data_IF_786319919473
#
_entry.id   IF_786319919473
#
_cell.length_a   1.000
_cell.length_b   1.000
_cell.length_c   1.000
_cell.angle_alpha   90.00
_cell.angle_beta   90.00
_cell.angle_gamma   90.00
#
_symmetry.space_group_name_H-M   'P 1'
#
loop_
_entity.id
_entity.type
_entity.pdbx_description
1 polymer ?
#
# COMPACT_ATOMS: atom_id res chain seq x y z
N UNK A 1 -61.78 -17.95 2.70
CA UNK A 1 -60.78 -17.97 2.46
C UNK A 1 -59.69 -18.02 4.23
N UNK A 2 -60.03 -18.69 4.76
CA UNK A 2 -59.12 -19.92 5.14
C UNK A 2 -57.55 -19.81 4.33
N UNK A 3 -56.50 -19.76 5.87
CA UNK A 3 -55.74 -19.74 5.68
C UNK A 3 -54.19 -19.32 5.00
N UNK A 4 -53.82 -18.73 5.77
CA UNK A 4 -51.82 -19.69 6.04
C UNK A 4 -51.36 -18.28 7.11
N UNK A 5 -51.36 -18.13 8.16
CA UNK A 5 -50.37 -17.82 9.20
C UNK A 5 -48.97 -18.64 8.62
N UNK A 6 -47.60 -18.40 8.67
CA UNK A 6 -46.52 -19.35 8.79
C UNK A 6 -45.60 -18.21 8.42
N UNK A 7 -44.60 -18.25 9.46
CA UNK A 7 -43.27 -18.40 9.47
C UNK A 7 -42.21 -16.55 9.37
N UNK A 8 -42.01 -15.61 10.65
CA UNK A 8 -40.52 -15.51 11.00
C UNK A 8 -40.53 -15.18 11.54
N UNK A 9 -40.03 -15.86 13.34
CA UNK A 9 -38.94 -15.14 14.14
C UNK A 9 -38.34 -15.97 14.22
N UNK A 10 -37.04 -15.98 15.07
CA UNK A 10 -35.64 -16.43 15.18
C UNK A 10 -35.08 -15.66 14.21
N UNK A 11 -34.25 -15.63 14.65
CA UNK A 11 -32.70 -15.18 15.49
C UNK A 11 -32.14 -13.65 15.69
N UNK A 12 -32.05 -13.91 17.53
CA UNK A 12 -31.15 -12.91 18.14
C UNK A 12 -29.90 -13.56 18.83
N UNK A 13 -28.57 -12.56 19.10
CA UNK A 13 -27.65 -12.24 19.63
C UNK A 13 -26.79 -13.46 19.90
N UNK A 14 -25.84 -13.54 19.70
CA UNK A 14 -24.47 -13.24 20.96
C UNK A 14 -23.41 -13.56 20.09
N UNK A 15 -22.25 -12.52 20.61
CA UNK A 15 -20.69 -12.72 20.72
C UNK A 15 -20.47 -11.50 21.08
N UNK A 16 -19.97 -11.67 22.94
CA UNK A 16 -19.42 -10.85 23.67
C UNK A 16 -17.61 -11.31 23.40
N UNK A 17 -17.30 -11.33 23.16
CA UNK A 17 -15.59 -11.52 23.33
C UNK A 17 -14.73 -10.50 24.71
N UNK A 18 -15.07 -11.46 25.74
CA UNK A 18 -13.71 -11.04 26.96
C UNK A 18 -12.08 -10.93 26.55
N UNK A 19 -12.03 -9.36 26.70
CA UNK A 19 -10.45 -9.10 26.63
C UNK A 19 -9.83 -9.71 27.95
N UNK A 20 -8.58 -10.89 28.05
CA UNK A 20 -8.07 -10.17 29.15
C UNK A 20 -6.56 -9.91 29.01
N UNK A 21 -5.88 -9.06 30.13
CA UNK A 21 -4.59 -8.45 29.66
C UNK A 21 -3.13 -8.82 29.76
N UNK A 22 -2.41 -8.66 29.24
CA UNK A 22 -1.39 -9.15 29.18
C UNK A 22 -0.32 -8.43 29.89
N UNK A 23 0.59 -9.10 31.25
CA UNK A 23 1.72 -8.23 31.93
C UNK A 23 2.82 -8.44 31.17
N UNK A 24 3.00 -7.07 31.04
CA UNK A 24 4.27 -6.94 30.94
C UNK A 24 5.63 -6.24 31.96
N UNK A 25 6.73 -7.41 32.00
CA UNK A 25 7.29 -7.52 33.39
C UNK A 25 8.72 -6.08 32.62
N UNK A 26 8.78 -5.46 33.23
CA UNK A 26 9.72 -4.61 33.34
C UNK A 26 11.18 -4.69 33.66
N UNK A 27 12.34 -4.88 32.55
CA UNK A 27 13.64 -3.86 32.62
C UNK A 27 14.81 -4.50 33.94
N UNK A 28 15.48 -5.14 33.23
CA UNK A 28 17.09 -4.98 34.03
C UNK A 28 17.95 -4.16 34.14
N UNK A 29 18.10 -3.42 35.15
CA UNK A 29 19.25 -3.21 35.20
C UNK A 29 20.49 -2.78 34.35
N UNK A 30 20.98 -1.35 34.54
CA UNK A 30 21.91 -0.76 35.07
C UNK A 30 23.74 -1.16 34.57
N UNK A 31 24.28 0.06 33.97
CA UNK A 31 25.89 0.06 34.08
C UNK A 31 26.28 1.03 32.98
N UNK A 32 26.96 2.00 33.20
CA UNK A 32 27.58 2.79 33.63
C UNK A 32 29.37 3.15 32.92
N UNK A 33 29.62 4.03 33.39
CA UNK A 33 31.52 4.71 33.05
C UNK A 33 31.08 5.52 31.20
N UNK A 34 31.06 6.84 31.06
CA UNK A 34 31.93 7.68 31.44
C UNK A 34 33.11 8.16 30.62
N UNK A 35 33.76 9.50 30.22
CA UNK A 35 35.06 9.82 29.81
C UNK A 35 35.32 9.95 27.90
N UNK A 36 35.90 10.56 27.51
CA UNK A 36 36.86 11.70 28.32
C UNK A 36 37.21 12.24 26.74
N UNK A 37 37.41 13.62 26.89
CA UNK A 37 37.50 15.03 26.01
C UNK A 37 39.11 14.34 25.46
N UNK A 38 39.32 15.12 24.27
CA UNK A 38 40.46 16.22 24.08
C UNK A 38 40.39 16.94 23.04
N UNK A 39 40.95 18.01 23.07
CA UNK A 39 40.97 19.26 21.80
C UNK A 39 42.23 19.29 22.27
N UNK A 40 43.28 20.29 20.59
CA UNK A 40 44.38 20.69 20.63
C UNK A 40 45.21 21.16 19.63
N UNK A 41 45.40 22.21 19.08
CA UNK A 41 46.85 21.92 18.43
C UNK A 41 47.09 21.78 17.06
N UNK A 42 48.17 22.59 16.53
CA UNK A 42 48.30 23.86 16.23
C UNK A 42 49.49 23.52 14.65
N UNK A 43 49.45 24.17 14.16
CA UNK A 43 50.90 24.92 13.28
C UNK A 43 50.86 25.22 11.79
N UNK A 44 51.65 26.54 11.79
CA UNK A 44 51.63 27.43 10.31
C UNK A 44 52.60 26.26 9.09
N UNK A 45 52.65 26.62 7.88
CA UNK A 45 53.64 27.39 7.21
C UNK A 45 53.09 27.81 5.73
N UNK A 46 53.76 29.07 6.03
CA UNK A 46 54.54 30.05 4.45
C UNK A 46 53.98 29.38 2.89
N UNK A 47 53.40 30.40 2.12
CA UNK A 47 53.39 30.43 1.34
C UNK A 47 54.45 30.00 -0.14
N UNK A 48 54.29 29.21 -0.97
CA UNK A 48 55.19 29.88 -2.33
C UNK A 48 54.50 28.91 -3.62
N UNK A 49 54.11 29.67 -4.85
CA UNK A 49 53.42 29.47 -6.23
C UNK A 49 53.53 28.43 -6.27
N UNK A 50 52.54 27.34 -7.34
CA UNK A 50 52.57 27.05 -8.64
C UNK A 50 50.98 26.08 -8.51
N UNK A 51 50.22 26.00 -9.66
CA UNK A 51 49.33 24.91 -10.13
C UNK A 51 48.49 25.14 -9.91
N UNK A 52 46.86 25.40 -10.15
CA UNK A 52 45.82 25.22 -9.86
C UNK A 52 45.44 23.80 -10.09
N UNK A 53 46.17 22.85 -9.09
CA UNK A 53 45.39 21.79 -9.29
C UNK A 53 43.69 21.59 -8.30
N UNK A 54 42.62 21.33 -9.52
CA UNK A 54 41.50 21.05 -8.92
C UNK A 54 41.27 19.96 -7.58
N UNK A 55 41.11 19.81 -6.93
CA UNK A 55 41.52 19.16 -5.28
C UNK A 55 39.76 18.46 -6.28
N UNK A 56 39.74 17.48 -6.59
CA UNK A 56 38.29 16.62 -6.33
C UNK A 56 38.19 16.07 -5.14
N UNK A 57 37.29 16.81 -4.18
CA UNK A 57 36.98 16.68 -3.48
C UNK A 57 36.17 15.52 -3.43
N UNK A 58 36.36 14.21 -3.28
CA UNK A 58 35.35 13.24 -3.80
C UNK A 58 34.08 12.74 -2.86
N UNK A 59 33.12 13.79 -3.10
CA UNK A 59 31.82 13.69 -2.78
C UNK A 59 31.42 12.12 -3.33
N UNK A 60 31.23 11.04 -2.73
CA UNK A 60 30.61 9.74 -3.24
C UNK A 60 29.02 10.27 -3.50
N UNK A 61 29.27 11.08 -4.64
CA UNK A 61 27.70 10.74 -5.24
C UNK A 61 27.59 9.64 -6.26
N UNK A 62 26.73 8.25 -5.43
CA UNK A 62 26.20 7.56 -6.13
C UNK A 62 25.09 8.32 -6.56
N UNK A 63 25.48 8.67 -7.88
CA UNK A 63 24.60 9.11 -8.98
C UNK A 63 24.60 7.96 -9.69
N UNK A 64 23.14 7.43 -9.77
CA UNK A 64 23.19 6.56 -10.85
C UNK A 64 22.60 6.68 -12.60
N UNK A 65 23.60 7.92 -12.66
CA UNK A 65 23.30 8.22 -13.75
C UNK A 65 23.50 7.27 -14.99
N UNK A 66 23.92 6.16 -14.51
CA UNK A 66 24.14 4.70 -15.54
C UNK A 66 22.53 4.53 -15.99
N UNK A 67 21.73 5.02 -15.63
CA UNK A 67 20.07 4.48 -15.68
C UNK A 67 19.66 6.00 -16.87
N UNK A 68 19.76 7.16 -16.68
CA UNK A 68 19.44 8.12 -17.69
C UNK A 68 19.31 7.75 -18.77
N UNK A 69 18.19 8.16 -19.71
CA UNK A 69 17.70 7.69 -20.72
C UNK A 69 17.48 6.00 -20.84
N UNK A 70 17.56 5.41 -20.34
CA UNK A 70 16.82 4.13 -19.73
C UNK A 70 15.75 3.91 -19.74
N UNK A 71 14.79 2.88 -19.87
CA UNK A 71 13.34 2.94 -20.11
C UNK A 71 13.25 2.31 -18.55
N UNK A 72 11.94 2.88 -17.90
CA UNK A 72 11.58 3.04 -16.67
C UNK A 72 10.92 3.62 -15.84
N UNK A 73 10.04 2.96 -14.65
CA UNK A 73 9.32 4.40 -14.06
C UNK A 73 9.15 3.78 -12.31
N UNK A 74 8.53 4.43 -11.48
CA UNK A 74 8.82 4.63 -10.14
C UNK A 74 7.37 5.16 -9.48
N UNK A 75 6.95 4.45 -8.54
CA UNK A 75 5.21 5.08 -7.96
C UNK A 75 6.10 4.56 -6.78
N UNK A 76 5.08 5.97 -5.63
CA UNK A 76 5.34 5.15 -4.47
C UNK A 76 3.89 5.29 -3.80
N UNK A 77 3.61 4.90 -2.85
CA UNK A 77 2.40 4.30 -2.20
C UNK A 77 2.75 4.89 -0.82
N UNK A 78 1.65 4.31 0.12
CA UNK A 78 1.68 4.87 1.79
C UNK A 78 3.07 4.07 2.53
N UNK A 79 3.24 2.66 1.99
CA UNK A 79 3.75 2.07 2.66
C UNK A 79 5.48 1.32 2.08
N UNK A 80 5.02 1.57 1.21
CA UNK A 80 6.23 0.84 -0.31
C UNK A 80 6.24 1.85 -1.39
N UNK A 81 7.46 1.92 -2.20
CA UNK A 81 7.68 2.29 -3.60
C UNK A 81 7.75 1.18 -4.30
N UNK A 82 7.73 1.27 -5.98
CA UNK A 82 7.71 0.51 -6.20
C UNK A 82 8.42 0.90 -7.59
N UNK A 83 9.66 0.52 -7.71
CA UNK A 83 10.56 0.91 -9.40
C UNK A 83 10.63 -0.67 -10.28
N UNK A 84 10.21 -0.01 -11.79
CA UNK A 84 10.70 -0.78 -12.44
C UNK A 84 11.37 -0.43 -13.67
N UNK A 85 12.63 -1.08 -14.01
CA UNK A 85 13.22 -0.95 -15.09
C UNK A 85 13.54 -1.89 -16.18
N UNK A 86 13.61 -1.51 -17.48
CA UNK A 86 13.55 -2.60 -18.59
C UNK A 86 15.23 -2.76 -18.60
N UNK A 87 15.86 -4.07 -18.85
CA UNK A 87 16.85 -4.65 -19.12
C UNK A 87 17.01 -5.07 -20.11
N UNK A 88 17.11 -5.15 -21.65
CA UNK A 88 16.90 -5.92 -22.62
C UNK A 88 15.62 -6.38 -23.09
N UNK A 89 15.60 -7.71 -22.59
CA UNK A 89 14.37 -8.56 -23.13
C UNK A 89 13.56 -8.72 -21.51
N UNK A 90 14.20 -8.01 -20.42
CA UNK A 90 13.59 -8.34 -19.04
C UNK A 90 13.27 -7.06 -18.32
N UNK A 91 12.68 -7.07 -17.45
CA UNK A 91 12.11 -6.00 -16.47
C UNK A 91 12.54 -6.28 -15.28
N UNK A 92 13.46 -5.30 -14.44
CA UNK A 92 13.73 -5.72 -13.02
C UNK A 92 12.68 -4.96 -12.34
N UNK A 93 12.26 -5.46 -11.22
CA UNK A 93 11.00 -4.92 -10.33
C UNK A 93 11.62 -4.40 -8.62
N UNK A 94 11.76 -2.97 -8.56
CA UNK A 94 12.32 -3.13 -7.05
C UNK A 94 10.90 -2.78 -5.54
N UNK A 95 10.60 -3.72 -4.84
CA UNK A 95 9.48 -3.79 -4.06
C UNK A 95 10.99 -2.65 -2.62
N UNK A 96 10.58 -1.86 -2.26
CA UNK A 96 10.64 -1.96 -1.75
C UNK A 96 10.11 -0.17 -0.37
N UNK A 97 10.30 -1.24 1.05
CA UNK A 97 9.54 -0.44 1.80
C UNK A 97 9.76 1.25 2.05
N UNK A 98 8.89 1.72 2.60
CA UNK A 98 9.49 3.28 2.72
C UNK A 98 9.44 3.32 4.67
N UNK A 99 9.64 2.74 5.54
CA UNK A 99 10.03 2.55 6.84
C UNK A 99 11.22 1.53 7.01
N UNK A 100 11.59 1.65 8.17
CA UNK A 100 12.19 0.64 9.11
C UNK A 100 11.73 -0.54 9.40
N UNK A 101 10.14 -0.32 9.09
CA UNK A 101 9.32 -1.79 9.40
C UNK A 101 9.82 -2.99 9.37
N UNK A 102 10.06 -3.75 10.38
CA UNK A 102 10.27 -5.29 9.88
C UNK A 102 9.58 -5.95 8.61
N UNK A 103 9.80 -5.74 7.33
CA UNK A 103 9.28 -6.59 6.38
C UNK A 103 8.77 -7.79 6.97
N UNK A 104 7.33 -8.15 6.71
CA UNK A 104 6.88 -9.25 7.09
C UNK A 104 6.51 -10.31 4.81
N UNK A 105 6.43 -9.26 4.19
CA UNK A 105 6.38 -10.00 3.11
C UNK A 105 5.92 -8.50 2.26
N UNK A 106 6.22 -8.54 0.85
CA UNK A 106 5.78 -7.64 -0.53
C UNK A 106 5.42 -7.72 -1.55
N UNK A 107 4.16 -7.39 -2.29
CA UNK A 107 3.64 -8.26 -3.22
C UNK A 107 3.29 -7.07 -4.40
N UNK A 108 3.53 -7.51 -5.52
CA UNK A 108 2.94 -6.85 -6.67
C UNK A 108 2.21 -8.14 -7.62
N UNK A 109 1.07 -7.48 -7.96
CA UNK A 109 0.31 -8.24 -9.36
C UNK A 109 0.07 -7.44 -10.27
N UNK A 110 -0.27 -8.26 -11.77
CA UNK A 110 -0.06 -7.85 -12.64
C UNK A 110 -1.64 -7.49 -13.10
N UNK A 111 -2.21 -6.35 -12.56
CA UNK A 111 -3.61 -6.60 -13.07
C UNK A 111 -4.10 -4.94 -12.31
N UNK A 112 -5.68 -4.81 -12.08
CA UNK A 112 -5.94 -3.57 -11.17
C UNK A 112 -7.03 -4.34 -10.39
N UNK A 113 -6.95 -5.56 -10.25
CA UNK A 113 -7.66 -6.11 -8.55
C UNK A 113 -7.18 -7.32 -8.21
N UNK A 114 -6.83 -8.14 -7.32
CA UNK A 114 -7.00 -9.16 -6.47
C UNK A 114 -7.00 -10.56 -7.48
N UNK A 115 -8.38 -10.48 -7.44
CA UNK A 115 -8.67 -11.43 -7.95
C UNK A 115 -8.44 -12.11 -9.44
N UNK A 116 -8.24 -13.30 -9.78
CA UNK A 116 -7.75 -13.77 -11.58
C UNK A 116 -6.39 -12.86 -11.81
N UNK A 117 -5.67 -12.24 -11.00
CA UNK A 117 -4.48 -11.80 -11.31
C UNK A 117 -3.14 -12.33 -10.71
N UNK A 118 -1.86 -12.41 -11.93
CA UNK A 118 -1.35 -13.09 -11.41
C UNK A 118 0.07 -12.17 -10.51
N UNK A 119 0.57 -12.62 -9.68
CA UNK A 119 0.95 -11.94 -8.10
C UNK A 119 2.27 -12.47 -8.10
N UNK A 120 3.29 -11.73 -7.85
CA UNK A 120 4.56 -11.65 -7.36
C UNK A 120 4.91 -12.05 -5.72
N UNK A 121 4.58 -12.34 -4.84
CA UNK A 121 4.48 -12.39 -3.51
C UNK A 121 6.52 -12.43 -3.12
N UNK A 122 6.63 -11.71 -2.03
CA UNK A 122 8.59 -11.88 -1.72
C UNK A 122 8.43 -11.39 -0.27
N UNK A 123 9.36 -12.80 0.75
CA UNK A 123 9.46 -12.54 1.52
C UNK A 123 10.74 -12.73 2.07
N UNK A 124 11.87 -12.34 3.54
CA UNK A 124 13.14 -12.75 3.66
C UNK A 124 12.92 -14.07 4.44
N UNK A 125 13.32 -15.06 4.69
CA UNK A 125 13.37 -16.00 5.73
C UNK A 125 14.45 -15.81 6.77
N UNK A 126 14.76 -16.42 7.64
CA UNK A 126 15.56 -16.84 8.63
C UNK A 126 16.78 -16.87 8.34
N UNK A 127 16.84 -17.42 7.45
CA UNK A 127 18.44 -17.65 6.64
C UNK A 127 18.70 -16.84 6.06
N UNK A 128 18.45 -15.37 5.72
CA UNK A 128 18.99 -14.51 5.31
C UNK A 128 18.53 -14.76 3.89
N UNK A 129 18.41 -15.98 3.35
CA UNK A 129 17.54 -15.61 1.94
C UNK A 129 16.30 -14.75 1.43
N UNK A 130 16.15 -15.14 0.45
CA UNK A 130 14.86 -14.47 0.23
C UNK A 130 13.96 -15.77 -0.76
N UNK A 131 12.49 -15.84 0.03
CA UNK A 131 11.72 -16.45 -0.96
C UNK A 131 10.63 -15.99 -2.21
N UNK A 132 10.32 -16.24 -3.31
CA UNK A 132 9.79 -15.49 -4.47
C UNK A 132 8.74 -16.92 -4.43
N UNK A 133 7.25 -16.47 -4.39
CA UNK A 133 6.20 -16.89 -4.86
C UNK A 133 5.32 -16.87 -5.75
N UNK A 134 5.38 -16.92 -6.85
CA UNK A 134 4.20 -16.70 -7.74
C UNK A 134 2.91 -16.85 -6.91
N UNK A 135 1.73 -16.36 -7.24
CA UNK A 135 0.43 -16.98 -6.47
C UNK A 135 -0.32 -16.12 -7.54
N UNK A 136 -2.02 -17.25 -7.76
CA UNK A 136 -3.11 -16.42 -8.55
C UNK A 136 -4.04 -17.03 -7.32
N UNK A 137 -5.21 -15.79 -6.87
CA UNK A 137 -6.27 -16.17 -6.52
C UNK A 137 -7.80 -15.78 -7.38
N UNK A 138 -8.88 -16.41 -7.10
CA UNK A 138 -10.09 -16.45 -7.79
C UNK A 138 -10.87 -15.39 -7.20
N UNK A 139 -10.17 -14.61 -6.11
CA UNK A 139 -11.01 -13.78 -5.16
C UNK A 139 -10.07 -13.29 -4.50
N UNK A 140 -10.76 -12.13 -3.25
CA UNK A 140 -10.42 -11.62 -1.97
C UNK A 140 -10.08 -13.00 -1.16
N UNK A 141 -9.45 -13.36 -1.46
CA UNK A 141 -8.61 -14.68 -0.33
C UNK A 141 -7.66 -15.40 -0.66
N UNK A 142 -6.76 -15.55 0.35
CA UNK A 142 -5.75 -16.59 0.47
C UNK A 142 -5.03 -17.00 -0.90
N UNK A 143 -4.30 -16.64 -1.55
CA UNK A 143 -3.80 -16.59 -2.56
C UNK A 143 -2.64 -17.96 -3.14
N UNK A 144 -2.99 -19.03 -3.28
CA UNK A 144 -2.91 -19.94 -3.78
C UNK A 144 -1.11 -19.92 -4.99
N UNK A 145 -0.19 -20.84 -4.65
CA UNK A 145 1.24 -21.22 -5.75
C UNK A 145 0.57 -21.66 -7.26
N UNK A 146 0.57 -20.58 -8.05
CA UNK A 146 0.37 -20.35 -9.74
C UNK A 146 1.46 -21.48 -10.11
N UNK A 147 1.24 -22.97 -10.63
CA UNK A 147 2.33 -23.50 -11.19
C UNK A 147 2.42 -23.54 -12.43
N UNK A 148 1.50 -22.59 -13.05
CA UNK A 148 2.33 -21.69 -14.76
C UNK A 148 1.87 -20.08 -14.79
N UNK A 149 2.55 -19.89 -14.41
CA UNK A 149 2.26 -18.53 -14.73
C UNK A 149 2.59 -17.88 -15.90
N UNK A 150 1.94 -16.87 -16.71
CA UNK A 150 2.21 -16.42 -17.69
C UNK A 150 3.75 -16.13 -18.34
N UNK A 151 4.48 -15.89 -16.80
CA UNK A 151 5.55 -15.33 -16.89
C UNK A 151 6.20 -15.63 -15.63
N UNK A 152 7.69 -16.42 -15.91
CA UNK A 152 8.55 -16.75 -14.60
C UNK A 152 9.08 -15.38 -13.77
N UNK A 153 9.06 -15.48 -12.66
CA UNK A 153 9.75 -14.57 -12.34
C UNK A 153 10.99 -14.86 -11.36
N UNK A 154 12.05 -14.22 -10.88
CA UNK A 154 13.04 -14.74 -10.59
C UNK A 154 13.38 -13.86 -9.59
N UNK A 155 13.76 -14.31 -8.20
CA UNK A 155 14.20 -13.56 -7.21
C UNK A 155 15.91 -12.99 -7.48
N UNK A 156 16.17 -11.48 -6.90
CA UNK A 156 17.40 -10.86 -7.30
C UNK A 156 18.10 -11.00 -6.15
N UNK A 157 18.69 -12.01 -5.17
CA UNK A 157 19.33 -12.10 -3.81
C UNK A 157 20.30 -10.96 -3.78
N UNK A 158 21.00 -11.17 -4.58
CA UNK A 158 22.38 -9.77 -4.72
C UNK A 158 21.75 -7.83 -4.37
N UNK A 159 20.23 -7.73 -4.78
CA UNK A 159 19.94 -6.59 -5.30
C UNK A 159 18.54 -6.96 -4.35
N UNK A 160 18.34 -7.39 -3.03
CA UNK A 160 17.57 -7.55 -2.26
C UNK A 160 18.20 -7.61 -0.99
N UNK A 161 17.83 -6.17 0.17
CA UNK A 161 17.83 -6.36 1.38
C UNK A 161 16.88 -6.19 2.36
N UNK A 162 16.84 -7.60 3.12
CA UNK A 162 15.92 -7.73 4.06
C UNK A 162 15.79 -6.61 5.66
N UNK A 163 16.75 -5.77 5.83
CA UNK A 163 16.88 -5.10 6.85
C UNK A 163 17.39 -3.60 6.55
N UNK A 164 17.21 -2.97 7.25
CA UNK A 164 17.69 -1.93 7.73
C UNK A 164 16.70 -0.28 7.45
N UNK A 165 16.68 0.79 7.23
CA UNK A 165 15.52 1.69 7.27
C UNK A 165 14.50 1.75 6.21
N UNK A 166 14.92 1.28 4.89
CA UNK A 166 14.18 0.79 3.76
C UNK A 166 14.60 -0.13 3.02
N UNK A 167 14.51 -2.07 3.74
CA UNK A 167 14.20 -2.66 3.10
C UNK A 167 13.92 -3.44 1.60
N UNK A 168 14.25 -3.73 0.83
CA UNK A 168 13.94 -3.81 -0.57
C UNK A 168 14.21 -5.39 -1.36
N UNK A 169 12.90 -5.63 -1.32
CA UNK A 169 13.19 -7.00 -2.31
C UNK A 169 12.68 -7.06 -4.17
N UNK A 170 14.05 -7.67 -4.56
CA UNK A 170 13.86 -7.17 -6.19
C UNK A 170 13.87 -8.30 -6.82
N UNK A 171 13.04 -9.01 -8.10
CA UNK A 171 13.03 -9.58 -8.92
C UNK A 171 12.74 -9.06 -10.54
N UNK A 172 13.63 -10.33 -11.28
CA UNK A 172 13.32 -10.17 -12.72
C UNK A 172 12.28 -10.63 -13.53
N UNK A 173 11.29 -10.56 -14.08
CA UNK A 173 10.35 -11.01 -15.19
C UNK A 173 10.64 -10.56 -16.74
N UNK A 174 10.57 -11.41 -17.61
CA UNK A 174 10.38 -11.61 -19.05
C UNK A 174 9.64 -10.31 -19.26
N UNK A 175 9.94 -9.36 -20.24
CA UNK A 175 9.28 -8.11 -20.56
C UNK A 175 8.19 -8.48 -21.71
N UNK A 176 6.94 -8.09 -21.52
CA UNK A 176 5.85 -8.28 -22.23
C UNK A 176 5.74 -6.89 -23.23
N UNK A 177 4.95 -6.90 -24.37
CA UNK A 177 4.83 -6.14 -25.16
C UNK A 177 3.72 -4.62 -24.71
N UNK A 178 2.94 -4.96 -23.12
CA UNK A 178 2.42 -4.20 -22.65
C UNK A 178 3.42 -3.10 -22.00
N UNK A 179 2.97 -1.65 -22.48
CA UNK A 179 3.77 -0.40 -22.14
C UNK A 179 3.37 0.23 -20.79
N UNK A 180 2.24 0.31 -20.69
CA UNK A 180 1.73 1.12 -19.37
C UNK A 180 1.15 -0.58 -18.55
N UNK A 181 1.86 -0.56 -17.60
CA UNK A 181 1.47 -1.89 -16.48
C UNK A 181 -0.26 -0.87 -15.56
N UNK A 182 -0.79 -1.59 -15.85
CA UNK A 182 -1.98 -1.48 -14.33
C UNK A 182 -1.46 -2.58 -13.51
N UNK A 183 -0.79 -2.06 -11.98
CA UNK A 183 -0.47 -3.12 -11.31
C UNK A 183 -1.11 -3.37 -9.88
N UNK A 184 -1.00 -4.20 -8.84
CA UNK A 184 -1.60 -3.88 -7.39
C UNK A 184 -0.28 -4.24 -7.02
N UNK A 185 -0.40 -3.42 -5.54
CA UNK A 185 0.57 -3.69 -4.44
C UNK A 185 -0.19 -4.11 -2.70
N UNK A 186 0.47 -5.06 -2.70
CA UNK A 186 0.75 -5.35 -0.93
C UNK A 186 1.58 -5.26 -0.35
N UNK A 187 1.47 -5.09 1.11
CA UNK A 187 2.34 -4.88 2.75
C UNK A 187 2.10 -5.98 3.53
N UNK A 188 2.58 -6.52 3.96
CA UNK A 188 2.58 -7.35 4.98
C UNK A 188 3.21 -7.50 6.19
N UNK A 189 3.68 -7.04 7.18
CA UNK A 189 4.19 -6.79 8.53
C UNK A 189 4.78 -7.88 9.71
N UNK A 190 4.17 -8.76 8.91
CA UNK A 190 4.01 -10.16 9.47
C UNK A 190 4.60 -11.26 8.29
N UNK A 191 6.16 -11.89 8.71
CA UNK A 191 6.65 -12.83 8.00
C UNK A 191 6.19 -14.12 8.22
N UNK A 192 5.83 -15.01 6.98
CA UNK A 192 5.12 -16.42 7.33
C UNK A 192 6.02 -17.47 8.37
N UNK A 193 7.45 -16.69 8.41
CA UNK A 193 7.75 -17.78 9.19
C UNK A 193 8.70 -18.83 8.88
N UNK A 194 8.07 -19.13 7.12
CA UNK A 194 8.81 -20.49 6.25
C UNK A 194 9.15 -19.57 5.11
N UNK A 195 10.33 -20.86 4.81
CA UNK A 195 10.74 -20.48 3.42
C UNK A 195 10.03 -21.03 2.13
N UNK A 196 8.97 -21.73 2.47
CA UNK A 196 8.24 -22.71 1.63
C UNK A 196 7.59 -21.70 0.30
N UNK A 197 7.29 -21.57 -0.47
CA UNK A 197 6.51 -21.13 -2.01
C UNK A 197 5.23 -20.86 -1.40
N UNK A 198 4.68 -22.07 -0.44
CA UNK A 198 3.26 -21.99 -0.89
C UNK A 198 2.66 -21.57 1.22
N UNK A 199 3.82 -21.28 1.65
CA UNK A 199 3.53 -20.76 3.22
C UNK A 199 2.20 -19.82 3.07
N UNK A 200 1.44 -19.85 4.21
CA UNK A 200 0.49 -19.02 4.67
C UNK A 200 1.03 -18.09 5.16
N UNK A 201 -0.23 -16.87 4.67
CA UNK A 201 0.06 -15.66 4.48
C UNK A 201 -0.64 -14.91 5.41
N UNK A 202 -0.56 -14.06 6.58
CA UNK A 202 -1.75 -13.38 6.95
C UNK A 202 -2.26 -12.18 5.72
N UNK A 203 -3.25 -11.93 6.27
CA UNK A 203 -3.90 -10.66 5.31
C UNK A 203 -2.55 -9.28 5.24
N UNK A 204 -2.82 -8.37 4.10
CA UNK A 204 -1.78 -7.22 4.13
C UNK A 204 -2.17 -6.10 4.99
N UNK A 205 -1.51 -5.59 5.27
CA UNK A 205 -1.63 -4.22 6.39
C UNK A 205 -2.19 -3.10 5.33
N UNK A 206 -1.96 -2.66 3.70
CA UNK A 206 -2.04 -2.36 2.79
C UNK A 206 -1.81 -2.46 1.76
N UNK A 207 -2.92 -2.12 0.70
CA UNK A 207 -2.81 -2.58 -0.50
C UNK A 207 -3.71 -2.03 -1.53
N UNK A 208 -3.31 -1.96 -2.97
CA UNK A 208 -4.16 -0.66 -3.22
C UNK A 208 -4.05 -1.16 -5.24
N UNK A 209 -4.43 -1.03 -6.17
CA UNK A 209 -3.87 -0.64 -7.82
C UNK A 209 -3.21 0.53 -7.63
N UNK A 210 -2.27 0.39 -8.54
CA UNK A 210 -1.40 1.20 -9.20
C UNK A 210 -1.18 1.01 -10.60
N UNK A 211 -0.14 2.24 -11.41
CA UNK A 211 0.70 2.38 -12.59
C UNK A 211 1.81 2.33 -12.57
N UNK A 212 2.33 1.64 -13.52
CA UNK A 212 3.93 2.45 -14.19
C UNK A 212 3.84 2.32 -15.49
N UNK A 213 4.81 3.44 -16.22
CA UNK A 213 4.81 3.17 -17.08
C UNK A 213 6.22 2.98 -17.88
N UNK A 214 6.66 1.66 -18.30
CA UNK A 214 7.85 1.42 -19.26
C UNK A 214 8.25 2.08 -20.06
N UNK A 215 7.69 2.32 -20.77
CA UNK A 215 8.04 3.30 -21.73
C UNK A 215 8.62 4.90 -21.12
N UNK A 216 8.48 4.94 -20.62
CA UNK A 216 8.82 6.67 -20.11
C UNK A 216 10.41 6.42 -19.83
N UNK A 217 11.05 7.05 -20.45
CA UNK A 217 12.28 7.43 -20.47
C UNK A 217 12.99 8.32 -19.20
N UNK A 218 13.77 7.76 -18.28
CA UNK A 218 14.42 8.16 -17.30
C UNK A 218 14.96 9.41 -17.70
N UNK A 219 14.36 10.51 -16.65
CA UNK A 219 15.29 11.66 -16.49
C UNK A 219 16.27 11.60 -14.68
N UNK A 220 17.26 12.41 -15.30
CA UNK A 220 17.91 12.48 -13.70
C UNK A 220 17.11 13.49 -12.70
N UNK A 221 16.01 13.70 -13.34
CA UNK A 221 15.45 14.03 -12.04
C UNK A 221 13.91 12.91 -11.46
N UNK A 222 14.46 12.06 -12.22
CA UNK A 222 13.03 10.87 -11.94
C UNK A 222 13.54 9.95 -10.57
N UNK A 223 12.61 9.29 -9.80
CA UNK A 223 13.36 8.19 -8.87
C UNK A 223 13.73 7.30 -9.39
N UNK A 224 15.22 6.88 -9.01
CA UNK A 224 15.93 5.80 -9.11
C UNK A 224 14.76 4.84 -9.26
N UNK A 225 14.88 3.64 -10.31
CA UNK A 225 14.15 2.38 -10.27
C UNK A 225 14.53 1.17 -9.28
N UNK A 226 15.70 1.40 -9.13
CA UNK A 226 16.75 0.37 -8.41
C UNK A 226 16.68 0.78 -6.89
N UNK A 227 16.30 1.96 -6.12
CA UNK A 227 16.28 3.10 -5.01
C UNK A 227 15.36 3.53 -5.16
N UNK A 228 13.42 3.26 -4.97
CA UNK A 228 12.76 4.23 -5.71
C UNK A 228 12.08 4.97 -4.39
N UNK A 229 12.38 4.30 -3.48
CA UNK A 229 12.40 5.44 -1.88
C UNK A 229 12.83 6.47 -0.85
N UNK A 230 13.85 6.54 -1.60
CA UNK A 230 15.19 7.36 -1.20
C UNK A 230 15.85 7.95 -2.26
N UNK A 231 16.03 7.82 -3.45
CA UNK A 231 17.02 8.42 -4.45
C UNK A 231 16.19 8.75 -5.77
N UNK A 232 16.87 9.71 -6.23
CA UNK A 232 16.66 10.10 -7.72
C UNK A 232 17.85 10.03 -8.60
N UNK A 233 17.97 9.55 -9.73
CA UNK A 233 18.90 9.40 -10.86
C UNK A 233 20.10 10.41 -10.72
N UNK A 234 19.65 11.56 -10.27
CA UNK A 234 20.99 12.96 -9.83
C UNK A 234 21.73 12.41 -8.54
N UNK A 235 21.49 11.89 -8.30
CA UNK A 235 22.01 11.06 -6.87
C UNK A 235 21.75 12.21 -5.28
N UNK A 236 20.02 12.76 -5.96
CA UNK A 236 19.79 13.60 -4.56
C UNK A 236 18.82 12.71 -3.94
N UNK A 237 18.80 12.80 -2.75
CA UNK A 237 18.09 11.79 -1.45
C UNK A 237 16.61 12.38 -1.91
N UNK A 238 15.74 11.73 -1.91
CA UNK A 238 14.31 12.06 -1.81
C UNK A 238 13.71 11.48 -0.01
N UNK A 239 13.98 12.95 0.46
CA UNK A 239 13.70 12.52 1.96
C UNK A 239 12.46 12.47 2.00
N UNK A 240 11.82 11.70 1.38
CA UNK A 240 10.28 11.05 1.98
C UNK A 240 10.16 10.58 2.93
N UNK A 241 10.59 11.91 4.07
CA UNK A 241 10.63 11.42 5.43
C UNK A 241 9.18 12.42 5.72
N UNK A 242 8.11 11.56 5.44
CA UNK A 242 6.85 12.06 5.53
C UNK A 242 6.31 13.16 6.64
N UNK A 243 6.15 14.13 5.20
CA UNK A 243 5.77 15.47 5.58
C UNK A 243 4.55 16.06 4.65
N UNK A 244 3.62 15.78 5.64
CA UNK A 244 2.37 16.11 5.03
C UNK A 244 2.92 17.65 6.58
N UNK A 245 2.78 18.50 6.06
CA UNK A 245 2.76 19.81 6.79
C UNK A 245 1.70 19.94 8.06
N UNK A 246 2.18 19.87 9.16
CA UNK A 246 1.79 20.17 10.38
C UNK A 246 1.53 21.33 10.92
N UNK A 247 -0.10 21.42 10.57
CA UNK A 247 -0.67 22.89 11.49
C UNK A 247 -1.02 21.96 12.64
N UNK A 248 -1.04 22.26 13.79
CA UNK A 248 -0.90 22.82 14.90
C UNK A 248 -2.62 22.08 15.03
N UNK A 249 -3.14 20.55 14.88
CA UNK A 249 -4.35 20.20 15.21
C UNK A 249 -4.48 18.95 15.21
N UNK A 250 -5.02 18.00 16.26
CA UNK A 250 -5.07 16.65 16.57
C UNK A 250 -4.76 15.39 15.52
N UNK A 251 -3.93 14.83 15.31
CA UNK A 251 -3.63 13.75 14.84
C UNK A 251 -4.69 13.24 14.26
N UNK A 252 -5.16 13.54 12.97
CA UNK A 252 -5.95 12.76 11.81
C UNK A 252 -5.06 11.62 10.84
N UNK A 253 -4.99 10.76 11.53
CA UNK A 253 -4.60 9.56 10.42
C UNK A 253 -5.56 9.55 9.06
N UNK A 254 -4.82 10.12 8.03
CA UNK A 254 -5.61 9.99 6.81
C UNK A 254 -6.22 8.43 6.26
N UNK A 255 -7.73 8.65 6.66
CA UNK A 255 -8.86 7.36 6.17
C UNK A 255 -8.50 7.04 5.28
N UNK A 256 -8.40 5.67 5.19
CA UNK A 256 -7.97 4.94 3.63
C UNK A 256 -8.93 4.86 2.92
N UNK A 257 -9.21 5.03 1.49
CA UNK A 257 -10.10 5.43 0.34
C UNK A 257 -11.48 4.32 0.81
N UNK A 258 -10.87 3.12 1.31
CA UNK A 258 -12.34 2.38 1.66
C UNK A 258 -12.78 2.59 2.93
N UNK A 259 -11.93 3.08 4.01
CA UNK A 259 -13.04 3.98 4.93
C UNK A 259 -13.58 5.00 5.01
N UNK A 260 -12.89 5.65 3.95
CA UNK A 260 -13.77 6.71 3.58
C UNK A 260 -15.07 6.07 2.81
N UNK A 261 -15.14 5.42 2.25
CA UNK A 261 -16.13 4.98 1.30
C UNK A 261 -17.10 4.02 2.35
N UNK A 262 -16.44 3.29 3.61
CA UNK A 262 -17.25 2.73 4.72
C UNK A 262 -18.05 3.69 5.80
N UNK A 263 -17.68 4.72 5.74
CA UNK A 263 -17.88 5.83 7.13
C UNK A 263 -19.64 6.71 5.96
N UNK A 264 -19.07 6.55 4.67
CA UNK A 264 -19.82 7.48 3.58
C UNK A 264 -21.27 6.59 3.85
N UNK A 265 -21.08 5.40 3.51
CA UNK A 265 -22.02 4.43 3.50
C UNK A 265 -22.71 4.45 4.98
N UNK A 266 -22.10 3.64 5.25
CA UNK A 266 -22.36 4.30 6.96
C UNK A 266 -23.10 5.55 7.73
N UNK A 267 -22.92 6.85 7.03
CA UNK A 267 -23.99 7.72 7.63
C UNK A 267 -25.32 8.07 6.56
N UNK A 268 -25.04 7.25 5.38
CA UNK A 268 -25.77 7.34 4.10
C UNK A 268 -27.39 6.82 4.77
N UNK A 269 -26.95 5.03 5.40
CA UNK A 269 -27.67 4.27 5.97
C UNK A 269 -28.07 4.81 7.27
N UNK A 270 -27.70 5.50 8.29
CA UNK A 270 -28.41 6.14 8.97
C UNK A 270 -28.75 7.49 9.04
N UNK A 271 -29.04 8.00 8.01
CA UNK A 271 -30.08 9.01 7.46
C UNK A 271 -30.88 8.30 6.78
N UNK A 272 -30.94 7.08 5.89
CA UNK A 272 -31.94 6.86 5.36
C UNK A 272 -33.10 5.96 6.46
N UNK A 273 -32.72 5.14 7.25
CA UNK A 273 -33.13 4.17 8.58
C UNK A 273 -33.60 4.77 9.44
N UNK A 274 -33.38 5.78 9.99
CA UNK A 274 -33.24 6.78 11.30
C UNK A 274 -34.30 7.97 10.63
N UNK A 275 -34.18 8.38 9.70
CA UNK A 275 -34.68 10.02 9.01
C UNK A 275 -35.64 9.63 8.05
N UNK A 276 -35.27 9.07 7.15
CA UNK A 276 -36.11 9.15 5.86
C UNK A 276 -37.34 7.74 6.13
N UNK A 277 -36.95 6.67 6.16
CA UNK A 277 -37.95 5.36 6.51
C UNK A 277 -38.65 5.63 7.50
N UNK A 278 -39.05 6.35 8.94
CA UNK A 278 -39.98 6.62 10.03
C UNK A 278 -40.76 7.90 9.26
N UNK A 279 -39.84 9.16 8.97
CA UNK A 279 -40.51 10.51 7.87
C UNK A 279 -41.73 10.09 7.17
N UNK A 280 -40.86 8.52 6.32
CA UNK A 280 -42.25 8.43 5.19
C UNK A 280 -43.34 7.90 6.01
N UNK A 281 -43.00 7.13 6.86
CA UNK A 281 -44.00 6.16 7.57
C UNK A 281 -44.65 7.08 8.21
N UNK A 282 -44.79 8.70 8.65
CA UNK A 282 -45.50 9.49 9.40
C UNK A 282 -46.15 10.14 8.04
N UNK A 283 -45.22 10.72 7.01
CA UNK A 283 -46.16 11.14 6.42
C UNK A 283 -47.16 10.72 5.71
N UNK A 284 -46.65 9.47 5.41
CA UNK A 284 -47.81 8.14 5.51
C UNK A 284 -49.12 8.35 5.79
N UNK A 285 -48.61 8.27 6.71
CA UNK A 285 -50.08 8.52 8.16
C UNK A 285 -50.79 9.40 8.22
N UNK A 286 -50.39 10.46 8.22
CA UNK A 286 -50.76 11.94 8.51
C UNK A 286 -51.60 12.61 7.41
N UNK A 287 -50.65 12.84 6.42
CA UNK A 287 -51.37 13.41 5.10
C UNK A 287 -52.29 12.18 4.12
N UNK A 288 -52.65 11.26 4.57
CA UNK A 288 -53.76 10.42 3.90
C UNK A 288 -54.97 10.95 4.20
N UNK A 289 -55.25 12.18 5.03
CA UNK A 289 -56.49 11.81 5.89
C UNK A 289 -57.14 13.75 4.89
N UNK A 290 -56.11 14.37 4.33
CA UNK A 290 -56.45 15.57 3.85
C UNK A 290 -56.29 16.09 2.27
N UNK A 291 -55.57 14.78 1.40
CA UNK A 291 -55.47 14.99 0.43
C UNK A 291 -55.00 14.04 -0.57
N UNK A 292 -55.56 13.58 -1.73
CA UNK A 292 -55.37 12.32 -2.93
C UNK A 292 -53.97 12.59 -3.02
N UNK A 293 -53.13 13.98 -3.20
CA UNK A 293 -51.86 14.10 -3.65
C UNK A 293 -50.87 13.30 -3.19
N UNK A 294 -51.53 12.45 -1.67
CA UNK A 294 -50.39 11.81 -0.64
C UNK A 294 -49.68 10.57 -1.43
N UNK A 295 -50.46 10.18 -2.20
CA UNK A 295 -50.10 8.85 -3.21
C UNK A 295 -48.99 9.49 -4.57
N UNK A 296 -49.02 10.91 -4.77
CA UNK A 296 -47.64 11.46 -5.80
C UNK A 296 -46.81 11.99 -5.13
N UNK A 297 -46.68 12.09 -3.25
CA UNK A 297 -45.32 12.27 -2.53
C UNK A 297 -45.09 10.87 -2.41
N UNK A 298 -45.59 10.12 -2.26
CA UNK A 298 -44.97 8.51 -1.58
C UNK A 298 -44.37 7.79 -2.36
N UNK A 299 -44.86 8.37 -3.93
CA UNK A 299 -44.09 7.70 -5.26
C UNK A 299 -42.89 8.43 -5.57
N UNK A 300 -42.94 9.48 -5.35
CA UNK A 300 -41.35 10.64 -5.19
C UNK A 300 -40.37 10.12 -4.74
N UNK A 301 -41.12 9.85 -3.27
CA UNK A 301 -39.96 9.82 -1.89
C UNK A 301 -39.18 8.24 -2.29
N UNK A 302 -40.23 7.47 -2.64
CA UNK A 302 -39.93 5.82 -3.21
C UNK A 302 -38.54 6.18 -4.25
N UNK A 303 -38.85 6.78 -5.27
CA UNK A 303 -38.30 7.17 -6.65
C UNK A 303 -36.82 7.88 -6.00
N UNK A 304 -36.85 8.88 -5.33
CA UNK A 304 -35.56 9.28 -4.95
C UNK A 304 -34.68 8.26 -3.95
N UNK A 305 -35.84 7.45 -2.85
CA UNK A 305 -34.67 6.28 -2.33
C UNK A 305 -34.27 4.79 -3.17
N UNK A 306 -34.64 4.95 -3.99
CA UNK A 306 -34.21 3.62 -5.29
C UNK A 306 -33.40 4.20 -6.09
N UNK A 307 -33.26 5.66 -6.53
CA UNK A 307 -31.98 6.39 -7.39
C UNK A 307 -31.13 6.73 -7.00
N UNK A 308 -31.18 7.11 -5.85
CA UNK A 308 -30.07 7.15 -4.75
C UNK A 308 -29.37 5.35 -4.93
N UNK A 309 -29.71 4.72 -4.41
CA UNK A 309 -29.30 3.22 -4.43
C UNK A 309 -28.94 2.79 -5.80
N UNK A 310 -29.55 3.50 -6.85
CA UNK A 310 -28.81 2.87 -8.29
C UNK A 310 -27.62 3.58 -8.79
N UNK A 311 -27.59 4.86 -8.32
CA UNK A 311 -26.69 5.54 -8.94
C UNK A 311 -25.22 5.44 -7.82
N UNK A 312 -25.52 5.16 -6.88
CA UNK A 312 -25.05 4.67 -5.69
C UNK A 312 -24.04 2.67 -6.43
N UNK A 313 -25.05 2.27 -6.88
CA UNK A 313 -24.51 0.67 -7.35
C UNK A 313 -23.90 0.64 -8.92
N UNK A 314 -24.34 2.18 -9.58
CA UNK A 314 -23.56 2.79 -10.63
C UNK A 314 -21.93 3.07 -10.48
N UNK A 315 -22.05 3.51 -9.18
CA UNK A 315 -20.90 4.75 -9.10
C UNK A 315 -19.60 3.28 -8.55
N UNK A 316 -20.19 2.33 -8.09
CA UNK A 316 -19.30 1.45 -7.49
C UNK A 316 -18.79 0.45 -8.68
N UNK A 317 -19.28 0.62 -9.81
CA UNK A 317 -18.92 0.05 -11.48
C UNK A 317 -17.61 0.74 -11.92
N UNK A 318 -17.60 1.90 -11.55
CA UNK A 318 -16.24 2.81 -12.50
C UNK A 318 -15.27 3.10 -11.97
N UNK A 319 -15.10 2.60 -10.40
CA UNK A 319 -13.33 2.40 -9.93
C UNK A 319 -13.24 1.17 -10.01
#
# INVERSE_FOLDING_TARGET
>A
MRSIFKSLLVFGLVSLSLARPQDNILQGRAGHDDGDDHDSNDDSHTSTSSAAASTATGSVTSANTALVGMQGDSVCTGLMCIGGFVNGTSVTYTLQSQSSSSVGWMAMGFGSQMANTPMVIMWPNSDGKITLSQRKSTGEFMPTVDSSPPRTATAQAALSTASGSNPKLVFTIPQDSTVGKSIIWAYGNTNPGSDAVDATLVQHLNSGPTSLNLANTLAASDRDPTDPAVSTLAGGTTSDSGSGSGSSGSVVIPLLNYQKMLIAHGVLCTIGFLLLLPAGALLARYLRSFSNAWFKGHWIIKLLSVCHHLYFSRGVNSF
#
